data_IF_863302504706
#
_entry.id   IF_863302504706
#
_cell.length_a   1.000
_cell.length_b   1.000
_cell.length_c   1.000
_cell.angle_alpha   90.00
_cell.angle_beta   90.00
_cell.angle_gamma   90.00
#
_symmetry.space_group_name_H-M   'P 1'
#
loop_
_entity.id
_entity.type
_entity.pdbx_description
1 polymer ?
#
# COMPACT_ATOMS: atom_id res chain seq x y z
N UNK A 1 6.31 26.12 7.64
CA UNK A 1 6.58 24.99 8.25
C UNK A 1 5.63 23.96 7.96
N UNK A 2 5.05 23.57 6.72
CA UNK A 2 4.31 22.42 6.56
C UNK A 2 5.15 20.95 5.90
N UNK A 3 4.70 19.81 6.41
CA UNK A 3 5.21 18.49 5.77
C UNK A 3 3.38 17.60 4.89
N UNK A 4 3.98 17.28 3.67
CA UNK A 4 2.84 15.82 3.66
C UNK A 4 2.94 14.83 4.60
N UNK A 5 1.78 14.84 5.05
CA UNK A 5 1.51 13.48 5.73
C UNK A 5 1.04 12.12 5.28
N UNK A 6 2.13 10.92 5.28
CA UNK A 6 1.47 9.55 4.62
C UNK A 6 1.05 8.78 5.68
N UNK A 7 -0.48 8.54 4.95
CA UNK A 7 -0.92 7.80 5.76
C UNK A 7 -1.87 7.09 5.02
N UNK A 8 -2.11 5.48 5.78
CA UNK A 8 -2.59 4.91 4.99
C UNK A 8 -3.87 4.14 5.35
N UNK A 9 -4.67 4.23 4.39
CA UNK A 9 -6.66 3.82 4.64
C UNK A 9 -6.61 2.73 4.46
N UNK A 10 -6.22 1.85 3.74
CA UNK A 10 -6.46 -0.15 3.61
C UNK A 10 -5.48 -1.26 3.86
N UNK A 11 -5.89 -1.97 4.66
CA UNK A 11 -5.06 -3.24 5.21
C UNK A 11 -5.67 -4.06 5.74
N UNK A 12 -5.24 -5.40 5.77
CA UNK A 12 -5.80 -5.89 6.51
C UNK A 12 -4.94 -7.26 7.15
N UNK A 13 -4.73 -7.40 8.78
CA UNK A 13 -3.53 -8.06 9.33
C UNK A 13 -3.83 -9.22 9.94
N UNK A 14 -5.56 -9.27 9.47
CA UNK A 14 -6.44 -10.50 10.44
C UNK A 14 -5.66 -11.67 9.82
N UNK A 15 -4.77 -12.10 8.72
CA UNK A 15 -3.45 -12.91 8.79
C UNK A 15 -2.46 -12.97 9.63
N UNK A 16 -1.64 -12.31 10.28
CA UNK A 16 -1.13 -11.95 11.80
C UNK A 16 -1.33 -12.88 12.43
N UNK A 17 -2.57 -12.55 12.60
CA UNK A 17 -3.18 -13.08 14.29
C UNK A 17 -3.43 -14.49 14.14
N UNK A 18 -3.74 -14.90 12.69
CA UNK A 18 -4.13 -16.44 12.68
C UNK A 18 -2.35 -16.89 12.59
N UNK A 19 -1.68 -16.48 11.85
CA UNK A 19 0.18 -16.65 11.73
C UNK A 19 1.31 -16.95 13.12
N UNK A 20 0.56 -16.02 14.17
CA UNK A 20 1.23 -15.36 15.64
C UNK A 20 0.90 -16.71 16.26
N UNK A 21 2.33 -17.65 16.36
CA UNK A 21 2.65 -18.79 17.13
C UNK A 21 2.59 -18.22 18.92
N UNK A 22 1.01 -18.77 19.47
CA UNK A 22 1.55 -18.45 21.20
C UNK A 22 2.53 -19.22 21.57
N UNK A 23 3.59 -18.43 22.63
CA UNK A 23 4.90 -18.70 22.85
C UNK A 23 4.08 -18.94 24.17
N UNK A 24 4.79 -20.15 24.59
CA UNK A 24 4.84 -20.71 26.58
C UNK A 24 4.79 -20.05 27.29
N UNK A 25 6.14 -19.14 27.03
CA UNK A 25 6.77 -18.47 27.86
C UNK A 25 5.69 -16.69 28.13
N UNK A 26 4.81 -16.50 27.48
CA UNK A 26 3.48 -15.70 27.60
C UNK A 26 2.83 -15.63 29.18
N UNK A 27 2.03 -14.51 29.50
CA UNK A 27 1.29 -14.40 30.75
C UNK A 27 0.20 -15.13 29.74
N UNK A 28 -0.41 -16.39 31.51
CA UNK A 28 -1.65 -16.94 30.74
C UNK A 28 -2.75 -15.93 30.17
N UNK A 29 -3.15 -15.01 30.64
CA UNK A 29 -4.29 -13.90 30.21
C UNK A 29 -3.84 -13.41 29.34
N UNK A 30 -2.67 -13.71 28.65
CA UNK A 30 -2.23 -13.02 26.87
C UNK A 30 -2.70 -14.14 26.52
N UNK A 31 -2.37 -15.04 26.24
CA UNK A 31 -2.45 -16.99 25.34
C UNK A 31 -4.08 -16.96 25.29
N UNK A 32 -4.50 -16.67 26.58
CA UNK A 32 -6.48 -16.43 26.66
C UNK A 32 -6.61 -15.57 25.97
N UNK A 33 -6.26 -14.32 25.64
CA UNK A 33 -6.94 -12.87 24.84
C UNK A 33 -6.44 -13.85 23.82
N UNK A 34 -5.33 -14.59 23.26
CA UNK A 34 -5.44 -14.53 21.83
C UNK A 34 -5.88 -15.73 21.25
N UNK A 35 -6.50 -16.79 22.19
CA UNK A 35 -7.15 -17.82 21.89
C UNK A 35 -8.52 -17.41 21.90
N UNK A 36 -8.95 -16.26 22.73
CA UNK A 36 -10.68 -15.99 22.18
C UNK A 36 -10.50 -14.75 20.72
N UNK A 37 -9.03 -14.36 20.41
CA UNK A 37 -9.52 -13.21 19.05
C UNK A 37 -9.56 -14.23 18.28
N UNK A 38 -8.44 -15.33 18.23
CA UNK A 38 -8.60 -16.15 17.21
C UNK A 38 -10.23 -16.54 16.98
N UNK A 39 -10.82 -17.36 17.87
CA UNK A 39 -11.58 -18.21 17.94
C UNK A 39 -12.68 -17.01 17.23
N UNK A 40 -13.04 -15.70 17.54
CA UNK A 40 -13.91 -14.83 17.16
C UNK A 40 -13.26 -14.33 16.10
N UNK A 41 -12.23 -14.57 15.38
CA UNK A 41 -12.03 -13.60 13.91
C UNK A 41 -12.23 -15.10 13.01
N UNK A 42 -11.85 -16.65 13.51
CA UNK A 42 -12.09 -17.84 12.72
C UNK A 42 -14.03 -17.77 12.30
N UNK A 43 -14.99 -17.39 13.37
CA UNK A 43 -16.08 -17.15 13.36
C UNK A 43 -16.64 -16.10 12.02
N UNK A 44 -16.10 -15.12 12.19
CA UNK A 44 -15.95 -14.42 11.21
C UNK A 44 -16.30 -14.33 10.27
N UNK A 45 -14.41 -15.17 9.91
CA UNK A 45 -14.21 -15.57 8.48
C UNK A 45 -15.16 -16.68 7.78
N UNK A 46 -15.70 -17.44 9.08
CA UNK A 46 -16.63 -18.29 8.21
C UNK A 46 -17.76 -17.76 7.82
N UNK A 47 -18.40 -16.65 8.48
CA UNK A 47 -19.70 -15.76 7.55
C UNK A 47 -19.23 -15.31 6.76
N UNK A 48 -17.97 -14.71 6.73
CA UNK A 48 -17.28 -13.64 5.26
C UNK A 48 -17.00 -14.69 3.79
N UNK A 49 -16.49 -15.72 4.29
CA UNK A 49 -15.99 -16.55 3.36
C UNK A 49 -16.94 -17.92 3.03
N UNK A 50 -17.59 -18.78 4.16
CA UNK A 50 -19.11 -19.56 3.74
C UNK A 50 -18.03 -20.40 4.36
N UNK A 51 -19.64 -21.58 5.02
CA UNK A 51 -18.84 -22.78 5.44
C UNK A 51 -18.43 -24.01 4.41
N UNK A 52 -18.72 -23.98 3.57
CA UNK A 52 -18.26 -24.71 2.09
C UNK A 52 -16.71 -24.64 2.60
N UNK A 53 -15.82 -26.10 2.25
CA UNK A 53 -14.62 -26.40 2.41
C UNK A 53 -13.68 -25.09 3.13
N UNK A 54 -14.85 -24.97 4.41
CA UNK A 54 -13.49 -23.63 5.28
C UNK A 54 -12.40 -23.65 6.00
N UNK A 55 -12.12 -25.08 5.62
CA UNK A 55 -10.72 -25.41 6.17
C UNK A 55 -9.38 -25.05 5.41
N UNK A 56 -10.06 -25.14 4.30
CA UNK A 56 -9.25 -25.08 2.76
C UNK A 56 -9.30 -23.71 2.69
N UNK A 57 -10.24 -22.63 2.83
CA UNK A 57 -9.94 -21.34 2.73
C UNK A 57 -9.34 -20.53 3.63
N UNK A 58 -9.55 -20.95 5.36
CA UNK A 58 -8.49 -20.47 6.16
C UNK A 58 -7.59 -20.77 5.73
N UNK A 59 -6.67 -21.82 5.41
CA UNK A 59 -5.19 -22.20 5.08
C UNK A 59 -5.51 -21.20 4.09
N UNK A 60 -5.90 -20.92 3.07
CA UNK A 60 -5.18 -20.22 1.67
C UNK A 60 -5.80 -18.64 2.45
N UNK A 61 -6.11 -18.09 2.79
CA UNK A 61 -6.51 -16.96 3.85
C UNK A 61 -5.28 -16.90 4.57
N UNK A 62 -4.51 -17.91 5.03
CA UNK A 62 -3.74 -17.72 6.12
C UNK A 62 -2.45 -17.62 5.61
N UNK A 63 -2.48 -18.35 4.23
CA UNK A 63 -1.33 -18.48 3.67
C UNK A 63 -0.89 -17.28 2.63
N UNK A 64 -1.71 -16.65 1.92
CA UNK A 64 -1.72 -15.34 1.38
C UNK A 64 -1.39 -13.89 1.90
N UNK A 65 -1.31 -14.16 3.73
CA UNK A 65 -0.41 -13.25 4.46
C UNK A 65 -1.43 -12.14 4.42
N UNK A 66 -1.13 -10.56 4.54
CA UNK A 66 -1.78 -9.44 5.07
C UNK A 66 -1.91 -8.77 3.56
N UNK A 67 -3.36 -8.01 3.77
CA UNK A 67 -3.14 -6.72 2.76
C UNK A 67 -2.32 -5.52 2.85
N UNK A 68 -0.97 -5.40 1.89
CA UNK A 68 -0.54 -4.34 2.25
C UNK A 68 -1.17 -3.23 2.04
N UNK A 69 -0.21 -2.31 3.13
CA UNK A 69 -0.59 -0.92 2.87
C UNK A 69 -0.55 -0.13 1.53
N UNK A 70 -1.14 0.74 0.80
CA UNK A 70 -1.05 1.26 -0.27
C UNK A 70 -2.00 2.48 0.01
N UNK A 71 -1.20 3.85 -0.91
CA UNK A 71 -1.68 5.26 -1.07
C UNK A 71 -2.43 5.27 -1.89
N UNK A 72 -3.29 4.20 -3.05
CA UNK A 72 -3.60 4.73 -4.15
C UNK A 72 -5.32 3.54 -4.22
N UNK A 73 -6.00 3.84 -4.20
CA UNK A 73 -7.34 3.14 -3.94
C UNK A 73 -7.38 2.33 -5.73
N UNK A 74 -7.08 2.70 -6.35
CA UNK A 74 -7.32 2.02 -7.61
C UNK A 74 -7.48 0.49 -7.83
N UNK A 75 -6.01 -0.21 -7.26
CA UNK A 75 -5.66 -1.30 -7.66
C UNK A 75 -6.39 -2.13 -6.24
N UNK A 76 -6.23 -1.05 -5.00
CA UNK A 76 -6.57 -2.30 -3.82
C UNK A 76 -8.17 -3.62 -4.01
N UNK A 77 -8.79 -2.77 -4.21
CA UNK A 77 -10.65 -3.67 -4.67
C UNK A 77 -10.31 -4.70 -5.68
N UNK A 78 -9.14 -4.35 -6.92
CA UNK A 78 -8.64 -5.12 -7.78
C UNK A 78 -7.96 -6.73 -6.92
N UNK A 79 -7.28 -6.11 -6.24
CA UNK A 79 -6.01 -6.77 -5.32
C UNK A 79 -7.11 -7.37 -4.59
N UNK A 80 -8.40 -7.38 -3.99
CA UNK A 80 -8.76 -7.46 -2.76
C UNK A 80 -9.65 -8.86 -3.27
N UNK A 81 -10.49 -8.74 -4.38
CA UNK A 81 -10.68 -9.61 -5.79
C UNK A 81 -9.66 -10.79 -6.02
N UNK A 82 -8.81 -10.85 -6.15
CA UNK A 82 -7.96 -11.68 -6.47
C UNK A 82 -7.25 -12.43 -5.64
N UNK A 83 -7.41 -11.95 -4.16
CA UNK A 83 -7.29 -12.40 -3.36
C UNK A 83 -8.47 -13.53 -2.80
N UNK A 84 -9.57 -12.86 -2.93
CA UNK A 84 -10.87 -13.90 -2.23
C UNK A 84 -10.73 -14.69 -3.60
N UNK A 85 -10.84 -14.97 -4.76
CA UNK A 85 -10.73 -15.99 -5.35
C UNK A 85 -9.53 -17.08 -4.95
N UNK A 86 -8.97 -16.58 -4.66
CA UNK A 86 -8.00 -17.66 -4.08
C UNK A 86 -7.92 -18.40 -2.76
N UNK A 87 -8.62 -17.39 -1.80
CA UNK A 87 -9.42 -17.43 -0.57
C UNK A 87 -10.49 -19.22 -1.36
N UNK A 88 -10.78 -18.71 -2.26
CA UNK A 88 -12.38 -19.95 -2.26
C UNK A 88 -11.73 -20.85 -3.11
N UNK A 89 -10.22 -21.29 -3.53
CA UNK A 89 -9.90 -21.83 -4.44
C UNK A 89 -9.77 -21.80 -6.05
N UNK A 90 -10.41 -21.09 -5.92
CA UNK A 90 -10.06 -20.08 -7.33
C UNK A 90 -9.16 -19.98 -7.86
N UNK A 91 -7.96 -21.28 -7.93
CA UNK A 91 -6.31 -20.51 -8.46
C UNK A 91 -5.99 -19.85 -9.56
N UNK A 92 -6.91 -20.53 -10.92
CA UNK A 92 -6.90 -20.32 -11.79
C UNK A 92 -7.38 -18.55 -12.22
N UNK A 93 -8.10 -18.42 -11.66
CA UNK A 93 -8.42 -16.81 -12.09
C UNK A 93 -8.05 -15.50 -11.24
N UNK A 94 -7.53 -16.30 -9.96
CA UNK A 94 -6.26 -15.83 -9.32
C UNK A 94 -5.08 -15.04 -9.53
N UNK A 95 -4.91 -16.20 -9.59
CA UNK A 95 -3.19 -16.44 -10.96
C UNK A 95 -3.22 -15.09 -12.04
N UNK A 96 -4.21 -15.42 -13.26
CA UNK A 96 -4.73 -13.86 -13.57
C UNK A 96 -5.25 -12.93 -13.69
N UNK A 97 -6.10 -12.91 -12.32
CA UNK A 97 -6.08 -11.50 -11.81
C UNK A 97 -5.05 -10.68 -11.15
N UNK A 98 -3.91 -11.78 -10.29
CA UNK A 98 -2.82 -11.02 -10.37
C UNK A 98 -2.01 -10.25 -11.15
N UNK A 99 -1.50 -11.15 -12.40
CA UNK A 99 -0.73 -10.78 -13.14
C UNK A 99 -1.57 -9.92 -14.15
N UNK A 100 -2.59 -9.83 -14.57
CA UNK A 100 -3.22 -8.75 -15.11
C UNK A 100 -3.23 -7.15 -14.45
N UNK A 101 -3.31 -7.30 -13.09
CA UNK A 101 -3.08 -6.01 -12.29
C UNK A 101 -1.79 -5.57 -12.00
N UNK A 102 -0.81 -6.58 -11.91
CA UNK A 102 0.25 -6.08 -12.46
C UNK A 102 0.58 -5.36 -13.73
N UNK A 103 0.29 -5.83 -14.66
CA UNK A 103 0.36 -5.34 -16.27
C UNK A 103 -0.14 -3.85 -15.99
N UNK A 104 -1.63 -3.82 -15.29
CA UNK A 104 -2.25 -2.76 -15.45
C UNK A 104 -1.97 -1.58 -14.60
N UNK A 105 -0.85 -1.87 -13.37
CA UNK A 105 -0.23 -0.90 -12.65
C UNK A 105 0.80 -0.40 -13.45
N UNK A 106 1.46 -1.40 -14.47
CA UNK A 106 2.52 -1.05 -15.27
C UNK A 106 2.11 -0.09 -16.06
N UNK A 107 1.27 -0.46 -16.83
CA UNK A 107 0.60 0.53 -17.83
C UNK A 107 -0.18 2.34 -16.71
N UNK A 108 -0.90 2.20 -15.85
CA UNK A 108 -1.39 2.96 -15.06
C UNK A 108 -0.02 4.39 -15.33
N UNK A 109 0.78 3.38 -14.60
CA UNK A 109 2.50 4.14 -14.33
C UNK A 109 3.00 5.31 -15.52
N UNK A 110 2.95 4.23 -16.34
CA UNK A 110 3.34 4.50 -17.38
C UNK A 110 2.85 6.31 -18.42
N UNK A 111 1.35 5.62 -18.39
CA UNK A 111 0.46 6.54 -18.82
C UNK A 111 0.44 8.09 -17.89
N UNK A 112 0.87 7.88 -16.52
CA UNK A 112 0.59 8.94 -15.54
C UNK A 112 1.59 9.98 -15.70
N UNK A 113 3.28 9.58 -15.88
CA UNK A 113 4.01 9.79 -15.47
C UNK A 113 4.92 10.16 -16.86
N UNK A 114 4.74 9.86 -18.09
CA UNK A 114 5.61 9.68 -19.29
C UNK A 114 5.56 10.91 -19.98
N UNK A 115 4.27 12.01 -19.71
CA UNK A 115 4.77 13.36 -19.91
C UNK A 115 5.81 14.45 -19.31
N UNK A 116 5.80 13.84 -18.35
CA UNK A 116 7.52 14.37 -17.90
C UNK A 116 8.42 13.86 -18.06
N UNK A 117 8.46 12.69 -18.62
CA UNK A 117 10.06 12.34 -19.37
C UNK A 117 10.15 12.66 -20.82
N UNK A 118 8.87 13.43 -21.60
CA UNK A 118 9.27 13.64 -22.77
C UNK A 118 10.30 14.01 -23.78
N UNK A 119 11.08 14.28 -22.78
CA UNK A 119 12.95 14.48 -23.21
C UNK A 119 13.30 13.20 -23.70
N UNK A 120 13.37 12.55 -22.90
CA UNK A 120 14.08 11.11 -22.56
C UNK A 120 14.22 10.17 -24.17
N UNK A 121 14.86 9.46 -24.39
CA UNK A 121 15.07 8.13 -25.31
C UNK A 121 14.06 7.52 -24.96
N UNK A 122 13.42 6.92 -23.86
CA UNK A 122 12.62 6.19 -23.46
C UNK A 122 11.27 6.97 -23.93
N UNK A 123 10.79 7.76 -23.74
CA UNK A 123 9.60 8.54 -23.94
C UNK A 123 9.05 8.06 -25.39
N UNK A 124 10.12 7.88 -26.34
CA UNK A 124 9.51 7.59 -27.94
C UNK A 124 9.00 6.16 -27.79
N UNK A 125 9.12 5.36 -26.96
CA UNK A 125 9.09 3.51 -26.78
C UNK A 125 7.45 3.83 -26.02
N UNK A 126 7.21 4.86 -25.20
CA UNK A 126 5.98 4.89 -25.14
C UNK A 126 4.75 5.42 -24.81
N UNK A 127 5.26 6.61 -26.10
CA UNK A 127 4.22 7.33 -26.44
C UNK A 127 3.22 6.88 -27.15
N UNK A 128 3.33 5.76 -27.52
CA UNK A 128 2.39 5.37 -28.74
C UNK A 128 1.77 4.27 -27.88
N UNK A 129 0.01 3.74 -27.73
CA UNK A 129 -0.52 3.19 -27.65
C UNK A 129 -0.02 1.46 -27.58
N UNK A 130 0.44 1.17 -28.66
CA UNK A 130 0.73 -0.06 -28.95
C UNK A 130 2.25 -0.43 -28.03
N UNK A 131 2.60 0.10 -27.28
CA UNK A 131 3.48 -0.80 -26.21
C UNK A 131 3.18 -0.68 -25.04
N UNK A 132 1.59 -0.89 -24.80
CA UNK A 132 1.64 -1.15 -22.99
C UNK A 132 1.26 -2.83 -23.19
N UNK A 133 1.47 -3.59 -24.31
CA UNK A 133 1.12 -4.84 -23.46
C UNK A 133 2.49 -5.71 -23.73
N UNK A 134 3.86 -4.77 -23.71
CA UNK A 134 5.18 -5.09 -23.65
C UNK A 134 5.97 -4.89 -22.27
N UNK A 135 5.39 -5.67 -21.23
CA UNK A 135 5.69 -5.63 -19.78
C UNK A 135 7.58 -5.37 -19.64
N UNK A 136 8.30 -5.33 -20.76
CA UNK A 136 10.02 -5.56 -20.52
C UNK A 136 10.07 -3.87 -21.09
N UNK A 137 9.39 -3.70 -21.69
CA UNK A 137 9.27 -1.70 -22.64
C UNK A 137 8.73 -1.18 -21.11
N UNK A 138 7.89 -1.63 -20.84
CA UNK A 138 7.45 -0.61 -19.51
C UNK A 138 8.32 -0.88 -18.55
N UNK A 139 8.35 -2.04 -17.85
CA UNK A 139 9.55 -2.16 -16.72
C UNK A 139 10.98 -1.52 -17.10
N UNK A 140 11.32 -1.51 -18.18
CA UNK A 140 12.97 -1.07 -18.50
C UNK A 140 12.85 0.92 -18.31
N UNK A 141 11.45 0.71 -19.11
CA UNK A 141 11.13 2.15 -19.06
C UNK A 141 11.23 3.37 -17.73
N UNK A 142 10.35 2.89 -17.07
CA UNK A 142 10.06 3.04 -15.40
C UNK A 142 10.99 2.80 -14.44
N UNK A 143 11.88 1.90 -14.44
CA UNK A 143 13.56 1.63 -14.36
C UNK A 143 14.67 2.55 -14.76
N UNK A 144 14.49 3.06 -15.87
CA UNK A 144 15.59 4.23 -16.50
C UNK A 144 14.95 5.59 -16.27
N UNK A 145 13.91 5.79 -15.71
CA UNK A 145 13.15 7.00 -15.14
C UNK A 145 13.09 6.96 -13.66
N UNK A 146 14.01 5.92 -12.97
CA UNK A 146 14.19 5.91 -11.65
C UNK A 146 12.73 5.89 -10.90
N UNK A 147 11.69 5.44 -11.30
CA UNK A 147 10.22 5.48 -10.84
C UNK A 147 9.93 4.42 -9.47
N UNK A 148 11.28 3.43 -9.77
CA UNK A 148 10.56 2.10 -8.98
C UNK A 148 11.78 2.68 -7.58
N UNK A 149 10.77 2.07 -6.40
CA UNK A 149 10.95 2.87 -5.25
C UNK A 149 12.05 1.32 -4.70
N UNK A 150 12.40 0.42 -4.67
CA UNK A 150 13.33 -0.44 -4.89
C UNK A 150 13.48 -1.54 -5.87
N UNK A 151 14.99 -1.96 -6.05
CA UNK A 151 14.80 -2.93 -7.00
C UNK A 151 14.12 -4.18 -7.01
N UNK A 152 13.64 -4.79 -5.67
CA UNK A 152 12.84 -5.54 -5.81
C UNK A 152 11.26 -5.66 -6.51
N UNK A 153 10.81 -4.43 -6.71
CA UNK A 153 9.57 -4.34 -7.36
C UNK A 153 10.05 -4.31 -8.57
N UNK A 154 10.77 -4.55 -9.21
CA UNK A 154 11.26 -4.58 -10.74
C UNK A 154 11.41 -6.04 -11.06
N UNK A 155 12.54 -6.78 -9.97
CA UNK A 155 12.01 -7.98 -10.02
C UNK A 155 10.89 -8.77 -9.44
N UNK A 156 9.85 -8.33 -8.79
CA UNK A 156 8.26 -8.49 -8.81
C UNK A 156 7.49 -8.24 -10.28
N UNK A 157 7.48 -7.38 -10.97
CA UNK A 157 6.84 -7.64 -11.82
C UNK A 157 7.36 -8.44 -13.04
N UNK A 158 8.98 -8.47 -12.96
CA UNK A 158 9.74 -9.78 -13.99
C UNK A 158 9.06 -11.22 -13.90
N UNK A 159 8.95 -11.35 -12.47
CA UNK A 159 8.20 -12.59 -11.62
C UNK A 159 7.03 -12.70 -12.30
N UNK A 160 6.14 -11.33 -12.29
CA UNK A 160 4.23 -11.96 -12.48
C UNK A 160 4.50 -12.07 -13.94
N UNK A 161 5.43 -11.53 -14.88
CA UNK A 161 5.70 -11.32 -16.53
C UNK A 161 5.98 -13.07 -16.59
N UNK A 162 6.49 -13.65 -16.00
CA UNK A 162 7.11 -15.34 -16.00
C UNK A 162 5.68 -15.96 -15.49
N UNK A 163 5.34 -15.46 -14.70
CA UNK A 163 4.06 -16.45 -14.46
C UNK A 163 2.94 -16.31 -15.41
N UNK A 164 2.38 -15.12 -15.88
CA UNK A 164 1.33 -14.79 -16.84
C UNK A 164 1.54 -15.58 -17.80
N UNK A 165 2.96 -15.58 -18.22
CA UNK A 165 3.46 -15.96 -19.74
C UNK A 165 3.31 -17.92 -19.39
N UNK A 166 3.73 -18.34 -18.21
CA UNK A 166 3.47 -20.10 -18.26
C UNK A 166 1.70 -20.41 -18.02
N UNK A 167 1.17 -19.37 -17.32
CA UNK A 167 0.13 -19.50 -17.21
C UNK A 167 -1.09 -19.16 -18.55
N UNK A 168 -1.14 -18.68 -19.16
CA UNK A 168 -1.78 -18.15 -20.85
C UNK A 168 -1.50 -19.21 -21.70
N UNK A 169 -0.42 -19.35 -21.85
CA UNK A 169 -0.14 -20.31 -22.82
C UNK A 169 -0.37 -22.10 -22.20
N UNK A 170 -1.13 -22.41 -23.12
CA UNK A 170 -2.11 -23.99 -22.08
C UNK A 170 -0.27 -24.87 -22.09
N UNK A 171 -0.70 -25.73 -20.66
CA UNK A 171 0.56 -26.09 -20.63
C UNK A 171 0.11 -27.41 -19.27
N UNK A 172 -0.15 -28.72 -19.75
CA UNK A 172 -0.71 -29.57 -18.53
C UNK A 172 -0.15 -29.67 -16.94
N UNK A 173 1.30 -29.08 -17.14
CA UNK A 173 2.33 -29.10 -16.14
C UNK A 173 1.66 -28.08 -15.38
N UNK A 174 0.55 -27.12 -15.50
CA UNK A 174 0.08 -25.67 -14.92
C UNK A 174 -0.78 -26.60 -14.01
N UNK A 175 -1.68 -27.18 -13.82
CA UNK A 175 -2.70 -27.65 -13.46
C UNK A 175 -2.07 -27.94 -11.96
N UNK A 176 -1.14 -28.74 -11.90
CA UNK A 176 -0.06 -29.31 -10.75
C UNK A 176 0.69 -27.94 -9.83
N UNK A 177 0.95 -27.04 -10.09
CA UNK A 177 1.68 -25.68 -9.09
C UNK A 177 0.24 -24.56 -9.54
N UNK A 178 -1.24 -24.94 -9.66
CA UNK A 178 -1.64 -23.53 -10.04
C UNK A 178 -1.85 -22.61 -8.81
N UNK A 179 -2.13 -23.77 -7.22
CA UNK A 179 -2.06 -23.07 -5.86
C UNK A 179 -0.86 -22.41 -5.74
N UNK A 180 0.23 -22.88 -6.09
CA UNK A 180 1.79 -22.60 -5.89
C UNK A 180 2.11 -21.18 -6.47
N UNK A 181 1.54 -21.43 -8.05
CA UNK A 181 1.69 -19.81 -8.56
C UNK A 181 0.86 -19.09 -8.36
N UNK A 182 -0.40 -19.43 -8.19
CA UNK A 182 -1.42 -18.05 -7.95
C UNK A 182 -1.21 -17.43 -6.44
N UNK A 183 -0.53 -18.00 -5.40
CA UNK A 183 0.11 -17.45 -4.11
C UNK A 183 1.46 -16.90 -4.03
N UNK A 184 2.16 -17.66 -5.10
CA UNK A 184 3.49 -16.62 -5.61
C UNK A 184 2.78 -14.96 -6.20
N UNK A 185 2.06 -15.20 -6.90
CA UNK A 185 1.47 -13.93 -7.94
C UNK A 185 0.98 -13.19 -7.45
N UNK A 186 0.23 -13.71 -6.20
CA UNK A 186 -0.34 -12.46 -5.42
C UNK A 186 0.44 -11.76 -4.34
N UNK A 187 1.73 -12.72 -4.06
CA UNK A 187 2.61 -12.42 -2.79
C UNK A 187 3.89 -10.94 -3.55
N UNK A 188 3.96 -11.68 -4.85
CA UNK A 188 4.47 -10.49 -5.82
C UNK A 188 4.03 -9.45 -6.21
N UNK A 189 2.47 -9.26 -6.21
CA UNK A 189 1.61 -7.96 -5.84
C UNK A 189 2.07 -7.74 -4.83
N UNK A 190 1.14 -8.06 -3.60
CA UNK A 190 1.65 -7.64 -2.46
C UNK A 190 2.50 -6.67 -2.29
N UNK A 191 3.64 -7.52 -2.75
CA UNK A 191 5.59 -6.62 -2.59
C UNK A 191 5.36 -5.34 -3.63
N UNK A 192 5.15 -5.83 -4.80
CA UNK A 192 4.97 -4.58 -5.61
C UNK A 192 3.97 -3.49 -4.80
N UNK A 193 2.64 -3.48 -4.24
CA UNK A 193 2.02 -2.64 -3.23
C UNK A 193 2.46 -1.95 -2.63
N UNK A 194 3.50 -2.69 -1.79
CA UNK A 194 3.44 -2.49 -0.65
C UNK A 194 4.69 -1.02 -0.39
N UNK A 195 5.55 -1.35 -1.18
CA UNK A 195 7.04 -0.88 -1.42
C UNK A 195 6.92 -0.11 -2.65
N UNK A 196 6.21 -0.06 -3.41
CA UNK A 196 5.50 1.21 -4.28
C UNK A 196 4.68 2.03 -4.07
N UNK A 197 3.68 1.55 -3.78
CA UNK A 197 2.62 2.60 -3.21
C UNK A 197 2.56 2.55 -1.72
N UNK A 198 2.86 1.62 -1.22
CA UNK A 198 2.45 1.37 0.66
C UNK A 198 4.27 2.69 1.10
N UNK A 199 4.08 2.69 2.72
CA UNK A 199 4.74 3.31 3.03
C UNK A 199 5.61 2.80 4.29
N UNK A 200 6.18 1.64 3.83
CA UNK A 200 6.97 1.01 4.94
C UNK A 200 8.54 1.97 5.54
N UNK A 201 9.02 1.74 6.35
CA UNK A 201 10.28 2.92 6.69
C UNK A 201 10.83 2.93 5.62
N UNK A 202 10.95 2.31 4.85
CA UNK A 202 12.55 2.16 3.97
C UNK A 202 12.59 2.95 2.89
N UNK A 203 11.32 4.18 2.44
CA UNK A 203 11.24 4.90 1.35
C UNK A 203 12.31 5.72 0.86
N UNK A 204 12.70 6.00 0.22
CA UNK A 204 13.94 6.72 0.03
C UNK A 204 13.58 8.27 -0.14
N UNK A 205 12.28 8.78 -0.21
CA UNK A 205 11.36 10.22 -0.43
C UNK A 205 10.81 10.35 1.71
N UNK A 206 11.05 9.42 2.26
CA UNK A 206 10.69 9.61 3.51
C UNK A 206 11.45 10.35 4.74
N UNK A 207 10.86 11.52 5.45
CA UNK A 207 11.47 12.27 6.47
C UNK A 207 11.48 10.99 7.54
N UNK A 208 13.21 11.12 8.26
CA UNK A 208 13.52 10.61 8.80
C UNK A 208 13.60 11.15 10.19
N UNK A 209 13.34 10.14 11.12
CA UNK A 209 13.53 10.64 12.71
C UNK A 209 12.25 10.99 13.22
N UNK A 210 10.92 11.27 12.62
CA UNK A 210 9.66 11.33 13.22
C UNK A 210 9.56 9.98 13.94
N UNK A 211 8.33 10.48 15.23
CA UNK A 211 8.03 9.19 15.84
C UNK A 211 6.54 8.80 15.20
N UNK A 212 6.16 7.53 15.16
CA UNK A 212 4.83 7.51 14.89
C UNK A 212 4.29 7.50 13.26
N UNK A 213 4.02 8.58 13.33
CA UNK A 213 3.46 9.14 11.71
C UNK A 213 4.94 9.92 10.60
N UNK A 214 4.14 9.35 9.64
CA UNK A 214 5.61 9.13 8.35
C UNK A 214 5.11 10.43 7.50
N UNK A 215 6.19 11.34 7.22
CA UNK A 215 6.25 12.61 5.95
C UNK A 215 6.93 12.33 4.88
N UNK A 216 6.43 13.42 4.13
CA UNK A 216 7.73 13.35 2.79
C UNK A 216 8.68 14.27 2.86
N UNK A 217 9.60 14.20 2.65
CA UNK A 217 10.65 14.76 2.64
C UNK A 217 10.67 16.10 1.94
N UNK A 218 11.39 17.17 2.04
CA UNK A 218 10.35 18.63 1.12
C UNK A 218 11.56 18.81 -0.06
N UNK A 219 12.79 17.90 -0.32
CA UNK A 219 13.42 17.70 -1.68
C UNK A 219 12.73 16.89 -2.37
N UNK A 220 11.86 15.92 -1.95
CA UNK A 220 11.22 14.72 -2.51
C UNK A 220 9.81 15.05 -3.90
N UNK A 221 9.18 16.40 -2.99
CA UNK A 221 8.22 17.21 -3.77
C UNK A 221 8.22 17.35 -4.34
N UNK A 222 9.13 16.96 -5.14
CA UNK A 222 9.44 17.67 -7.03
C UNK A 222 9.00 16.14 -7.90
N UNK A 223 9.13 15.27 -6.91
CA UNK A 223 9.55 13.73 -7.26
C UNK A 223 8.21 13.17 -8.27
N UNK A 224 8.15 13.09 -9.94
CA UNK A 224 6.79 12.70 -10.31
C UNK A 224 6.33 11.85 -9.98
N UNK A 225 6.53 10.49 -9.44
CA UNK A 225 5.82 9.45 -8.64
C UNK A 225 5.14 9.92 -7.59
N UNK A 226 5.56 10.81 -6.73
CA UNK A 226 5.27 11.33 -5.38
C UNK A 226 4.18 12.49 -6.00
N UNK A 227 4.28 13.57 -6.72
CA UNK A 227 3.30 14.35 -6.85
C UNK A 227 2.06 13.62 -8.06
N UNK A 228 2.30 12.40 -8.37
CA UNK A 228 1.47 11.86 -8.91
C UNK A 228 0.13 11.24 -8.05
N UNK A 229 0.68 10.43 -6.89
CA UNK A 229 0.52 9.59 -6.41
C UNK A 229 0.11 9.77 -4.99
N UNK A 230 0.96 10.57 -4.40
CA UNK A 230 0.99 10.68 -2.81
C UNK A 230 0.36 12.33 -2.32
N UNK A 231 1.36 12.82 -3.22
CA UNK A 231 0.76 15.08 -2.62
C UNK A 231 -0.59 14.75 -2.48
N UNK A 232 -1.22 14.32 -3.72
CA UNK A 232 -2.73 14.64 -3.28
C UNK A 232 -3.44 13.82 -2.60
N UNK A 233 -3.06 12.61 -2.05
CA UNK A 233 -3.75 11.72 -1.19
C UNK A 233 -3.18 12.17 -0.01
N UNK A 234 -1.96 13.08 0.68
CA UNK A 234 -1.44 13.39 1.92
C UNK A 234 -2.27 14.80 1.93
N UNK A 235 -2.50 14.90 3.75
CA UNK A 235 -2.94 16.27 3.82
C UNK A 235 -1.48 16.98 4.29
N UNK A 236 -1.16 18.48 3.97
CA UNK A 236 -0.71 19.13 4.30
C UNK A 236 -0.44 19.66 5.42
N UNK A 237 0.40 19.69 6.54
CA UNK A 237 0.40 19.22 8.08
C UNK A 237 1.51 20.03 8.43
N UNK A 238 1.34 20.81 9.61
CA UNK A 238 2.33 21.60 10.27
C UNK A 238 2.64 20.74 11.75
N UNK A 239 3.89 20.77 12.44
CA UNK A 239 4.39 20.04 13.70
C UNK A 239 3.29 19.74 14.55
N UNK A 240 2.48 20.85 14.50
CA UNK A 240 1.27 20.62 15.95
C UNK A 240 -0.03 20.48 15.23
N UNK A 241 -0.20 19.58 14.52
CA UNK A 241 -1.39 18.70 13.70
C UNK A 241 -2.01 17.79 14.87
N UNK A 242 -3.28 17.22 14.63
CA UNK A 242 -3.86 16.25 15.33
C UNK A 242 -4.42 15.40 14.41
N UNK A 243 -5.00 14.17 14.90
CA UNK A 243 -5.65 13.13 14.18
C UNK A 243 -6.75 12.70 14.77
N UNK A 244 -8.21 12.94 14.48
CA UNK A 244 -9.25 12.34 15.07
C UNK A 244 -9.94 11.45 14.53
N UNK A 245 -10.65 10.11 14.80
CA UNK A 245 -11.57 9.57 14.27
C UNK A 245 -12.69 9.60 14.24
N UNK A 246 -13.48 9.64 13.15
CA UNK A 246 -14.91 10.30 13.12
C UNK A 246 -15.66 8.86 12.60
N UNK A 247 -17.25 9.03 12.46
CA UNK A 247 -17.62 7.98 12.25
C UNK A 247 -17.70 8.26 10.92
N UNK A 248 -17.11 9.37 9.68
CA UNK A 248 -17.20 9.25 8.54
C UNK A 248 -16.02 9.32 8.13
N UNK A 249 -14.74 8.88 9.01
CA UNK A 249 -13.27 8.48 8.70
C UNK A 249 -12.49 9.49 9.38
N UNK A 250 -11.35 9.39 9.04
CA UNK A 250 -10.23 10.42 9.46
C UNK A 250 -9.86 11.64 8.68
N UNK A 251 -10.30 12.63 10.48
CA UNK A 251 -9.85 14.12 10.55
C UNK A 251 -8.71 14.12 10.61
N UNK A 252 -7.96 15.32 9.60
CA UNK A 252 -6.74 15.59 10.11
C UNK A 252 -7.08 17.00 10.12
N UNK A 253 -6.71 17.85 11.33
CA UNK A 253 -7.10 19.02 11.91
C UNK A 253 -5.63 19.68 11.78
N UNK A 254 -5.28 21.14 11.40
CA UNK A 254 -4.11 22.12 11.06
C UNK A 254 -4.62 23.46 12.48
N UNK A 255 -3.71 24.03 12.27
CA UNK A 255 -4.27 25.48 12.38
C UNK A 255 -3.73 26.33 10.63
N UNK A 256 -4.90 26.92 10.44
CA UNK A 256 -4.85 27.99 9.41
C UNK A 256 -3.71 28.84 9.07
N UNK A 257 -3.31 29.72 10.38
CA UNK A 257 -2.07 31.07 10.77
C UNK A 257 -0.61 29.71 11.27
N UNK A 258 -0.65 28.88 10.30
CA UNK A 258 1.17 28.28 10.48
C UNK A 258 2.24 29.27 9.88
N UNK A 259 3.16 29.81 11.18
CA UNK A 259 3.94 30.38 10.51
C UNK A 259 4.32 30.05 8.96
N UNK A 260 4.19 30.61 8.11
CA UNK A 260 5.04 30.37 6.51
C UNK A 260 6.76 30.53 6.38
N UNK A 261 7.55 29.87 7.71
CA UNK A 261 8.74 29.60 7.48
C UNK A 261 9.37 28.18 6.73
N UNK A 262 10.33 28.59 6.11
CA UNK A 262 10.67 27.28 5.48
C UNK A 262 11.63 26.52 6.50
N UNK A 263 11.64 25.14 6.76
CA UNK A 263 12.52 24.74 8.07
C UNK A 263 12.99 23.56 7.13
N UNK A 264 14.15 23.01 7.78
CA UNK A 264 14.94 22.04 7.26
C UNK A 264 14.05 20.56 7.99
N UNK A 265 14.22 19.48 7.04
CA UNK A 265 13.94 17.88 7.67
C UNK A 265 13.50 17.72 8.77
N UNK A 266 15.13 18.23 9.16
CA UNK A 266 15.30 17.85 10.30
C UNK A 266 14.97 19.03 11.76
N UNK A 267 14.63 20.06 11.27
CA UNK A 267 14.21 20.69 11.91
C UNK A 267 12.50 20.48 12.30
N UNK A 268 11.84 19.85 11.32
CA UNK A 268 10.90 19.81 11.16
C UNK A 268 10.47 18.40 12.02
N UNK A 269 11.16 17.31 12.32
CA UNK A 269 11.41 16.23 13.07
C UNK A 269 11.50 16.67 14.49
N UNK A 270 12.40 17.24 14.51
CA UNK A 270 12.49 18.16 16.34
C UNK A 270 11.23 18.45 16.81
N UNK A 271 10.97 19.56 15.82
CA UNK A 271 9.51 20.31 16.32
C UNK A 271 8.32 19.04 16.39
N UNK A 272 8.41 18.42 15.72
CA UNK A 272 7.04 17.57 15.76
C UNK A 272 7.21 16.56 16.85
N UNK A 273 8.61 16.18 16.90
CA UNK A 273 8.71 14.90 18.13
C UNK A 273 8.88 15.56 19.66
N UNK A 274 8.93 17.09 19.60
CA UNK A 274 9.62 18.04 20.74
C UNK A 274 8.31 18.91 21.21
N UNK A 275 7.05 18.61 20.42
CA UNK A 275 5.56 19.60 20.49
C UNK A 275 5.07 19.51 21.89
N UNK A 276 4.69 20.64 22.05
CA UNK A 276 3.96 20.98 23.26
C UNK A 276 2.44 20.21 23.27
N UNK A 277 2.11 19.35 23.75
CA UNK A 277 -0.04 18.85 23.84
C UNK A 277 -0.31 19.70 23.78
N UNK A 278 -0.23 20.82 24.62
CA UNK A 278 -1.40 21.88 24.87
C UNK A 278 -1.16 22.73 23.42
N UNK A 279 -0.43 22.83 22.81
CA UNK A 279 -0.07 23.87 21.34
C UNK A 279 -0.69 22.81 20.21
N UNK A 280 -1.17 21.74 20.84
CA UNK A 280 -1.87 20.75 19.18
C UNK A 280 -3.12 21.35 18.88
N UNK A 281 -3.12 21.36 17.51
CA UNK A 281 -4.85 21.84 17.09
C UNK A 281 -5.53 20.97 17.90
N UNK A 282 -6.76 21.73 18.29
CA UNK A 282 -8.09 20.77 18.21
C UNK A 282 -8.62 20.66 17.52
N UNK A 283 -9.40 19.37 17.64
CA UNK A 283 -9.73 18.21 16.95
C UNK A 283 -11.39 18.13 17.21
N UNK A 284 -12.00 19.35 17.52
CA UNK A 284 -13.33 19.17 17.71
C UNK A 284 -13.75 18.72 16.13
N UNK A 285 -15.51 18.74 16.39
CA UNK A 285 -16.14 18.58 14.97
C UNK A 285 -17.58 19.47 15.44
N UNK A 286 -17.88 20.47 14.86
CA UNK A 286 -17.33 21.23 13.70
C UNK A 286 -15.93 21.58 14.06
N UNK A 287 -14.83 22.31 13.20
CA UNK A 287 -13.42 22.83 13.65
C UNK A 287 -13.92 24.11 13.97
N UNK A 288 -12.83 24.62 14.65
CA UNK A 288 -12.90 25.88 14.98
C UNK A 288 -12.40 27.36 14.11
N UNK A 289 -12.55 28.12 14.10
CA UNK A 289 -12.44 29.31 12.51
C UNK A 289 -11.12 29.57 11.68
N UNK A 290 -9.95 29.22 13.62
CA UNK A 290 -8.82 28.86 12.73
C UNK A 290 -8.07 27.85 12.56
N UNK A 291 -8.87 26.91 12.42
CA UNK A 291 -8.67 25.49 11.69
C UNK A 291 -9.08 25.01 10.65
N UNK A 292 -8.07 24.31 9.86
CA UNK A 292 -8.19 23.51 8.38
C UNK A 292 -8.32 21.99 8.92
N UNK A 293 -9.24 21.59 8.36
CA UNK A 293 -9.48 20.04 8.25
C UNK A 293 -9.28 19.41 7.23
N UNK A 294 -8.86 18.27 7.28
CA UNK A 294 -9.17 17.50 6.12
C UNK A 294 -9.92 16.17 6.53
N UNK A 295 -10.72 16.00 5.99
CA UNK A 295 -11.97 14.82 6.00
C UNK A 295 -11.57 13.87 4.83
N UNK A 296 -10.95 12.47 5.47
CA UNK A 296 -10.78 11.56 4.20
C UNK A 296 -11.77 10.46 4.64
N UNK A 297 -12.47 9.73 3.94
CA UNK A 297 -13.56 8.79 4.19
C UNK A 297 -13.13 7.20 3.58
#
# INVERSE_FOLDING_TARGET
MKRYLVYPFDFDTRAELLRTEIQDSWEEKIKAQWRTNRESLEASLRKELGDHNFDMKLKNFRDCGSAPFSIVSYHNPLYHQARYAFYHGYYYPALLAACALGERMLNHMILDLRDEFSGTEQYRKVARKNSFDNWDVAISTLEAWDIFQADCVTADFRALKRLRHRSVHFSPETYRTLREDALSALQHLASIIRVQFGFDGAARWMLPGTKGNRFIKKDSEADPFLVKYYLPQCPLVSPMFSINFQPQGIGFFDFKDTEDREVSDAEFARLYNERDPTLIAPSKVPPEDNIVWYLRQ
#
